data_IF_226426154225
#
_entry.id   IF_226426154225
#
_cell.length_a   1.000
_cell.length_b   1.000
_cell.length_c   1.000
_cell.angle_alpha   90.00
_cell.angle_beta   90.00
_cell.angle_gamma   90.00
#
_symmetry.space_group_name_H-M   'P 1'
#
loop_
_entity.id
_entity.type
_entity.pdbx_description
1 polymer ?
#
# COMPACT_ATOMS: atom_id res chain seq x y z
N UNK A 1 4.90 -55.07 28.09
CA UNK A 1 6.06 -55.80 27.61
C UNK A 1 7.03 -54.85 27.07
N UNK A 2 8.11 -55.08 27.17
CA UNK A 2 9.39 -54.70 26.26
C UNK A 2 9.41 -53.51 25.78
N UNK A 3 9.43 -52.48 26.02
CA UNK A 3 11.46 -52.05 26.13
C UNK A 3 12.10 -52.04 24.88
N UNK A 4 12.96 -51.29 24.98
CA UNK A 4 14.47 -51.03 24.01
C UNK A 4 14.13 -50.18 23.11
N UNK A 5 15.07 -49.35 21.80
CA UNK A 5 16.45 -48.87 22.78
C UNK A 5 16.44 -47.49 22.26
N UNK A 6 17.11 -46.55 22.76
CA UNK A 6 17.43 -45.43 21.64
C UNK A 6 19.14 -45.79 21.24
N UNK A 7 19.57 -45.16 20.48
CA UNK A 7 20.76 -44.49 20.66
C UNK A 7 20.84 -42.96 20.26
N UNK A 8 21.69 -42.33 21.17
CA UNK A 8 22.51 -41.24 20.74
C UNK A 8 22.98 -40.60 19.86
N UNK A 9 22.23 -39.45 19.53
CA UNK A 9 23.03 -38.25 19.17
C UNK A 9 23.60 -37.05 19.95
N UNK A 10 25.31 -37.11 19.62
CA UNK A 10 26.43 -36.44 20.42
C UNK A 10 25.64 -35.08 20.79
N UNK A 11 26.57 -34.63 22.21
CA UNK A 11 26.58 -33.67 22.44
C UNK A 11 27.28 -32.54 21.32
N UNK A 12 26.56 -31.07 21.41
CA UNK A 12 27.40 -30.14 20.85
C UNK A 12 28.21 -29.63 22.32
N UNK A 13 29.76 -29.21 22.24
CA UNK A 13 30.06 -28.63 22.96
C UNK A 13 30.00 -27.42 23.03
N UNK A 14 29.88 -26.63 24.62
CA UNK A 14 29.39 -25.01 24.51
C UNK A 14 31.02 -24.17 23.71
N UNK A 15 30.63 -23.55 22.92
CA UNK A 15 31.63 -22.10 22.46
C UNK A 15 31.32 -21.03 23.29
N UNK A 16 32.67 -20.97 23.70
CA UNK A 16 33.12 -19.55 24.43
C UNK A 16 32.93 -18.84 24.44
N UNK A 17 32.29 -17.94 25.31
CA UNK A 17 32.42 -16.53 25.11
C UNK A 17 33.54 -15.68 24.69
N UNK A 18 34.45 -15.45 23.38
CA UNK A 18 35.00 -14.95 22.96
C UNK A 18 34.90 -13.57 23.14
N UNK A 19 35.99 -13.16 23.90
CA UNK A 19 36.33 -11.33 24.28
C UNK A 19 36.81 -10.96 22.84
N UNK A 20 36.61 -10.03 22.72
CA UNK A 20 36.55 -9.04 21.18
C UNK A 20 37.79 -8.74 21.60
N UNK A 21 38.54 -9.51 21.04
CA UNK A 21 40.01 -9.47 20.43
C UNK A 21 40.13 -7.96 19.40
N UNK A 22 40.88 -7.13 20.32
CA UNK A 22 41.63 -5.76 19.93
C UNK A 22 41.98 -5.66 18.39
N UNK A 23 41.10 -5.12 17.60
CA UNK A 23 41.17 -4.94 16.43
C UNK A 23 42.17 -3.88 15.83
N UNK A 24 43.45 -4.74 15.57
CA UNK A 24 44.90 -3.95 15.87
C UNK A 24 44.85 -3.17 14.06
N UNK A 25 45.00 -1.37 14.09
CA UNK A 25 44.72 -0.76 13.23
C UNK A 25 45.65 -1.62 11.84
N UNK A 26 44.49 -1.63 10.93
CA UNK A 26 45.21 -2.24 9.92
C UNK A 26 46.16 -1.07 9.39
N UNK A 27 47.13 -0.82 9.58
CA UNK A 27 48.62 0.23 9.31
C UNK A 27 48.27 -0.41 7.36
N UNK A 28 47.46 0.64 7.11
CA UNK A 28 47.49 1.10 5.70
C UNK A 28 49.35 1.83 5.53
N UNK A 29 50.14 0.40 4.82
CA UNK A 29 51.01 0.83 4.10
C UNK A 29 50.92 1.58 3.02
N UNK A 30 50.76 2.85 3.40
CA UNK A 30 51.29 4.08 3.09
C UNK A 30 52.29 4.08 2.19
N UNK A 31 52.05 3.49 0.89
CA UNK A 31 53.03 2.95 -0.02
C UNK A 31 53.93 4.53 -0.33
N UNK A 32 55.35 4.67 -0.20
CA UNK A 32 55.74 5.63 -0.32
C UNK A 32 54.97 6.71 -1.27
N UNK A 33 55.19 7.84 -1.43
CA UNK A 33 54.36 8.89 -2.61
C UNK A 33 55.52 8.40 -3.66
N UNK A 34 55.11 8.40 -4.68
CA UNK A 34 55.85 7.68 -5.52
C UNK A 34 56.63 9.21 -6.03
N UNK A 35 57.66 8.99 -6.79
CA UNK A 35 58.26 10.43 -6.44
C UNK A 35 58.10 10.92 -7.68
N UNK A 36 57.02 10.93 -8.32
CA UNK A 36 57.12 11.08 -10.23
C UNK A 36 57.71 12.58 -10.72
N UNK A 37 58.63 12.45 -11.66
CA UNK A 37 59.36 13.50 -12.02
C UNK A 37 58.17 14.70 -12.21
N UNK A 38 58.79 15.77 -12.16
CA UNK A 38 58.14 16.86 -12.97
C UNK A 38 57.27 16.14 -14.24
N UNK A 39 57.94 16.32 -14.99
CA UNK A 39 57.33 15.68 -16.39
C UNK A 39 56.33 14.56 -16.33
N UNK A 40 56.28 14.25 -15.34
CA UNK A 40 55.42 12.90 -15.31
C UNK A 40 53.75 12.68 -14.76
N UNK A 41 54.39 14.25 -13.63
CA UNK A 41 52.80 14.98 -13.24
C UNK A 41 51.86 15.47 -14.71
N UNK A 42 52.92 16.01 -15.61
CA UNK A 42 52.02 17.25 -16.21
C UNK A 42 51.96 16.28 -17.38
N UNK A 43 52.62 15.06 -17.98
CA UNK A 43 51.75 14.44 -18.73
C UNK A 43 50.82 13.38 -17.89
N UNK A 44 50.27 13.35 -17.07
CA UNK A 44 48.90 12.85 -16.03
C UNK A 44 48.24 13.67 -16.20
N UNK A 45 48.44 14.87 -15.97
CA UNK A 45 47.28 16.25 -16.02
C UNK A 45 46.95 16.48 -17.13
N UNK A 46 48.35 16.22 -18.62
CA UNK A 46 47.36 16.23 -19.77
C UNK A 46 46.47 14.86 -20.45
N UNK A 47 46.79 13.86 -19.68
CA UNK A 47 45.88 12.66 -20.11
C UNK A 47 44.63 12.47 -19.66
N UNK A 48 44.61 12.94 -17.85
CA UNK A 48 43.25 13.55 -17.20
C UNK A 48 42.37 14.52 -17.82
N UNK A 49 42.92 15.69 -18.72
CA UNK A 49 42.20 16.80 -19.27
C UNK A 49 41.66 16.01 -20.53
N UNK A 50 42.55 15.39 -21.25
CA UNK A 50 41.97 14.34 -22.39
C UNK A 50 41.02 13.86 -22.08
N UNK A 51 40.82 12.86 -21.22
CA UNK A 51 40.15 11.86 -20.78
C UNK A 51 38.52 12.91 -20.05
N UNK A 52 38.79 14.03 -19.90
CA UNK A 52 37.57 14.78 -19.25
C UNK A 52 36.83 15.29 -20.12
N UNK A 53 37.93 16.13 -21.48
CA UNK A 53 37.07 16.73 -22.81
C UNK A 53 36.85 15.67 -23.20
N UNK A 54 37.29 14.30 -23.51
CA UNK A 54 36.51 13.09 -24.13
C UNK A 54 35.33 12.72 -23.83
N UNK A 55 35.13 12.39 -22.42
CA UNK A 55 34.08 11.83 -21.90
C UNK A 55 33.24 13.69 -21.91
N UNK A 56 33.17 14.87 -22.12
CA UNK A 56 32.44 16.10 -21.96
C UNK A 56 31.97 15.95 -23.66
N UNK A 57 32.89 15.79 -24.49
CA UNK A 57 32.47 15.33 -25.79
C UNK A 57 31.40 14.27 -26.53
N UNK A 58 32.06 12.72 -25.93
CA UNK A 58 30.87 12.27 -25.87
C UNK A 58 29.24 12.21 -25.34
N UNK A 59 29.59 13.17 -24.35
CA UNK A 59 28.12 13.49 -23.57
C UNK A 59 27.81 14.14 -24.14
N UNK A 60 28.22 15.06 -24.79
CA UNK A 60 27.63 16.43 -25.96
C UNK A 60 27.33 15.66 -27.28
N UNK A 61 28.35 15.28 -27.52
CA UNK A 61 27.51 14.55 -28.97
C UNK A 61 26.66 13.54 -29.23
N UNK A 62 26.03 12.59 -27.70
CA UNK A 62 25.55 12.10 -27.59
C UNK A 62 23.98 12.41 -26.92
N UNK A 63 24.21 13.88 -26.66
CA UNK A 63 22.75 14.51 -26.69
C UNK A 63 21.95 14.87 -27.84
N UNK A 64 22.82 15.10 -28.88
CA UNK A 64 22.11 15.92 -30.26
C UNK A 64 21.34 14.49 -30.46
N UNK A 65 21.39 13.56 -30.32
CA UNK A 65 20.26 12.73 -31.13
C UNK A 65 19.80 11.43 -29.89
N UNK A 66 19.14 12.41 -28.94
CA UNK A 66 17.83 11.87 -28.21
C UNK A 66 16.71 11.78 -29.16
N UNK A 67 16.59 10.46 -29.75
CA UNK A 67 14.84 10.06 -30.27
C UNK A 67 14.35 11.33 -30.39
N UNK A 68 13.34 11.99 -30.82
CA UNK A 68 12.52 12.40 -31.41
C UNK A 68 11.21 12.07 -31.22
N UNK A 69 10.30 11.65 -29.82
CA UNK A 69 9.66 11.00 -29.64
C UNK A 69 9.10 10.86 -30.69
N UNK A 70 7.93 9.49 -30.68
CA UNK A 70 7.18 9.14 -31.76
C UNK A 70 5.61 8.53 -31.47
N UNK A 71 4.92 8.50 -32.09
CA UNK A 71 3.27 7.90 -31.77
C UNK A 71 3.43 6.45 -30.96
N UNK A 72 2.59 7.17 -30.12
CA UNK A 72 2.72 5.56 -29.09
C UNK A 72 3.32 5.67 -28.00
N UNK A 73 4.93 6.75 -28.06
CA UNK A 73 5.92 6.88 -26.89
C UNK A 73 5.38 7.30 -26.13
N UNK A 74 5.57 6.99 -24.87
CA UNK A 74 5.27 7.65 -23.25
C UNK A 74 6.05 8.90 -22.86
N UNK A 75 6.27 9.60 -22.65
CA UNK A 75 7.35 10.92 -22.04
C UNK A 75 7.01 11.24 -20.66
N UNK A 76 7.46 9.91 -19.49
CA UNK A 76 7.02 10.57 -18.11
C UNK A 76 7.43 12.04 -17.91
N UNK A 77 6.55 12.40 -16.92
CA UNK A 77 6.23 13.86 -16.39
C UNK A 77 5.72 13.45 -15.17
N UNK A 78 6.69 14.10 -13.92
CA UNK A 78 5.62 13.58 -12.85
C UNK A 78 4.94 14.45 -12.31
N UNK A 79 4.80 15.75 -12.84
CA UNK A 79 3.66 17.02 -12.86
C UNK A 79 2.86 17.71 -14.50
N UNK A 80 2.51 16.54 -14.96
CA UNK A 80 1.69 16.79 -16.49
C UNK A 80 1.01 18.03 -16.23
N UNK A 81 0.59 18.07 -15.18
CA UNK A 81 -0.90 18.95 -15.32
C UNK A 81 -0.63 20.36 -14.27
N UNK A 82 -0.85 21.62 -15.03
CA UNK A 82 -0.97 22.72 -14.20
C UNK A 82 -1.81 22.36 -13.14
N UNK A 83 -2.36 23.68 -12.23
CA UNK A 83 -3.25 23.62 -10.87
C UNK A 83 -4.55 24.69 -11.62
N UNK A 84 -4.38 24.78 -12.69
CA UNK A 84 -5.42 25.69 -13.38
C UNK A 84 -5.63 24.91 -14.56
N UNK A 85 -5.67 23.59 -14.93
CA UNK A 85 -6.15 22.67 -15.62
C UNK A 85 -7.57 22.30 -15.20
N UNK A 86 -8.39 22.15 -16.08
CA UNK A 86 -9.46 21.53 -16.27
C UNK A 86 -9.21 19.98 -16.38
N UNK A 87 -9.04 19.42 -15.46
CA UNK A 87 -8.91 17.66 -15.10
C UNK A 87 -10.30 17.13 -15.35
N UNK A 88 -9.54 15.99 -15.83
CA UNK A 88 -11.18 15.01 -15.83
C UNK A 88 -10.23 13.58 -15.68
N UNK A 89 -11.62 13.46 -14.17
CA UNK A 89 -10.92 12.09 -13.51
C UNK A 89 -11.72 10.79 -13.69
N UNK A 90 -11.48 9.70 -13.65
CA UNK A 90 -11.94 8.42 -13.80
C UNK A 90 -11.78 7.47 -12.92
N UNK A 91 -12.68 6.83 -12.33
CA UNK A 91 -12.29 5.84 -11.07
C UNK A 91 -13.04 4.33 -11.81
N UNK A 92 -11.89 3.13 -12.52
CA UNK A 92 -12.73 1.83 -12.85
C UNK A 92 -11.92 1.33 -11.62
N UNK A 93 -13.36 0.38 -11.14
CA UNK A 93 -13.15 -0.18 -9.67
C UNK A 93 -13.27 -1.56 -10.18
N UNK A 94 -11.71 -1.83 -9.50
CA UNK A 94 -11.59 -3.38 -10.00
C UNK A 94 -11.62 -4.33 -8.76
N UNK A 95 -11.67 -5.76 -8.02
CA UNK A 95 -11.91 -6.24 -7.56
C UNK A 95 -10.98 -6.33 -5.96
N UNK A 96 -9.55 -6.28 -6.56
CA UNK A 96 -8.06 -5.50 -5.55
C UNK A 96 -8.46 -3.99 -4.91
N UNK A 97 -9.23 -3.27 -5.50
CA UNK A 97 -9.10 -1.86 -5.36
C UNK A 97 -9.81 -0.65 -6.55
N UNK A 98 -9.78 0.76 -6.44
CA UNK A 98 -9.70 1.36 -7.37
C UNK A 98 -8.24 1.78 -8.34
N UNK A 99 -8.78 1.68 -9.83
CA UNK A 99 -7.83 2.90 -10.58
C UNK A 99 -8.59 4.12 -10.83
N UNK A 100 -7.59 4.97 -10.62
CA UNK A 100 -8.15 6.39 -10.76
C UNK A 100 -7.19 7.10 -11.65
N UNK A 101 -7.66 7.47 -12.74
CA UNK A 101 -6.95 7.70 -14.01
C UNK A 101 -7.78 9.81 -14.37
N UNK A 102 -6.68 10.10 -14.56
CA UNK A 102 -6.67 11.65 -15.12
C UNK A 102 -6.16 12.78 -15.96
N UNK A 103 -7.05 13.22 -16.33
CA UNK A 103 -7.13 13.25 -17.90
C UNK A 103 -7.07 15.08 -18.65
N UNK A 104 -6.40 15.38 -19.24
CA UNK A 104 -6.91 16.63 -19.46
C UNK A 104 -6.93 16.63 -21.36
N UNK A 105 -7.06 17.91 -21.92
CA UNK A 105 -7.75 17.90 -23.59
C UNK A 105 -6.30 17.73 -23.67
N UNK A 106 -5.91 17.18 -25.31
CA UNK A 106 -4.97 17.06 -26.16
C UNK A 106 -4.02 18.66 -26.12
N UNK A 107 -2.91 18.63 -25.76
CA UNK A 107 -1.80 19.15 -26.02
C UNK A 107 -0.48 19.40 -27.59
N UNK A 108 -0.80 21.07 -27.86
CA UNK A 108 0.61 20.64 -29.03
C UNK A 108 1.82 20.73 -28.62
N UNK A 109 2.09 20.72 -27.21
CA UNK A 109 3.41 20.44 -26.55
C UNK A 109 3.08 20.66 -25.06
N UNK A 110 3.93 19.95 -24.24
CA UNK A 110 4.22 19.92 -23.24
C UNK A 110 4.76 21.40 -22.39
N UNK A 111 4.37 21.86 -21.42
CA UNK A 111 5.33 22.95 -20.83
C UNK A 111 6.68 22.26 -20.51
N UNK A 112 7.85 22.81 -20.34
CA UNK A 112 9.16 22.65 -19.98
C UNK A 112 8.82 22.00 -18.35
N UNK A 113 9.69 21.24 -17.85
CA UNK A 113 9.68 20.81 -16.94
C UNK A 113 10.69 21.43 -15.54
N UNK A 114 10.08 21.80 -13.98
CA UNK A 114 10.56 23.39 -13.48
C UNK A 114 11.81 22.86 -13.42
N UNK A 115 12.39 21.45 -13.93
CA UNK A 115 14.13 21.47 -13.13
C UNK A 115 14.76 21.47 -14.70
N UNK A 116 14.08 22.09 -15.99
CA UNK A 116 14.97 22.17 -17.25
C UNK A 116 14.70 23.16 -17.73
N UNK A 117 15.31 24.49 -17.98
CA UNK A 117 15.10 25.82 -18.52
C UNK A 117 15.15 25.49 -20.27
N UNK A 118 14.79 23.98 -20.36
CA UNK A 118 14.32 23.57 -22.01
C UNK A 118 13.52 24.59 -22.19
N UNK A 119 13.31 23.99 -24.17
CA UNK A 119 12.22 24.64 -24.70
C UNK A 119 10.60 23.32 -24.48
N UNK A 120 9.77 24.06 -24.61
CA UNK A 120 8.12 23.06 -24.26
C UNK A 120 8.75 22.15 -25.75
N UNK A 121 8.77 20.98 -25.17
CA UNK A 121 8.27 19.62 -26.00
C UNK A 121 7.44 20.02 -26.74
N UNK A 122 7.58 19.52 -27.94
CA UNK A 122 6.65 19.50 -29.46
C UNK A 122 6.94 18.66 -29.77
N UNK A 123 5.93 17.69 -30.49
CA UNK A 123 6.36 16.54 -31.75
C UNK A 123 5.46 17.27 -32.76
N UNK A 124 5.71 17.77 -33.94
CA UNK A 124 5.36 17.92 -35.06
C UNK A 124 4.45 17.07 -35.85
N UNK A 125 2.95 17.39 -35.78
CA UNK A 125 1.93 16.47 -36.30
C UNK A 125 1.65 15.54 -35.33
N UNK A 126 1.65 15.83 -34.35
CA UNK A 126 1.33 15.31 -32.96
C UNK A 126 1.20 15.79 -31.96
N UNK A 127 -0.20 15.15 -31.32
CA UNK A 127 -0.86 15.95 -29.90
C UNK A 127 -0.12 15.24 -28.96
N UNK A 128 -0.30 15.48 -27.41
CA UNK A 128 0.34 15.28 -26.55
C UNK A 128 -0.65 15.25 -25.57
N UNK A 129 -1.21 14.01 -25.16
CA UNK A 129 -2.01 13.66 -24.45
C UNK A 129 -1.63 13.45 -22.70
N UNK A 130 -2.05 14.76 -21.65
CA UNK A 130 -1.63 14.53 -20.56
C UNK A 130 -2.04 13.43 -20.06
N UNK A 131 -1.21 12.58 -18.96
CA UNK A 131 -2.40 11.70 -18.12
C UNK A 131 -1.72 11.28 -16.82
N UNK A 132 -2.22 11.07 -15.82
CA UNK A 132 -1.75 10.46 -14.63
C UNK A 132 -2.76 8.88 -14.20
N UNK A 133 -1.90 7.95 -13.61
CA UNK A 133 -2.88 7.22 -13.20
C UNK A 133 -2.41 6.78 -12.07
N UNK A 134 -2.96 6.43 -10.63
CA UNK A 134 -3.23 5.66 -9.44
C UNK A 134 -3.27 4.27 -9.47
N UNK A 135 -3.12 3.48 -8.85
CA UNK A 135 -3.88 2.17 -8.30
C UNK A 135 -3.92 2.11 -6.81
N UNK A 136 -4.81 2.61 -6.24
CA UNK A 136 -5.17 2.48 -4.38
C UNK A 136 -5.52 1.00 -4.59
N UNK A 137 -5.22 0.45 -3.91
CA UNK A 137 -5.22 -0.85 -3.09
C UNK A 137 -6.09 -0.95 -2.43
N UNK A 138 -7.74 -1.13 -2.46
CA UNK A 138 -8.56 -1.15 -1.13
C UNK A 138 -7.51 -2.96 -0.18
N UNK A 139 -6.81 -2.59 0.81
CA UNK A 139 -6.33 -3.64 1.27
C UNK A 139 -6.51 -4.96 2.11
N UNK A 140 -8.23 -4.88 1.50
CA UNK A 140 -8.94 -5.60 1.96
C UNK A 140 -8.67 -7.08 0.98
N UNK A 141 -8.26 -7.15 0.02
CA UNK A 141 -7.67 -8.36 -0.75
C UNK A 141 -6.63 -8.86 -1.32
N UNK A 142 -5.41 -9.22 -0.46
CA UNK A 142 -4.23 -10.33 -0.29
C UNK A 142 -4.69 -11.06 -1.47
N UNK A 143 -6.05 -11.51 -2.15
CA UNK A 143 -5.73 -12.54 -3.17
C UNK A 143 -5.04 -12.12 -4.13
N UNK A 144 -4.22 -13.00 -4.38
CA UNK A 144 -2.87 -12.59 -5.69
C UNK A 144 -3.93 -11.64 -6.67
N UNK A 145 -3.00 -10.04 -6.72
CA UNK A 145 -3.53 -9.39 -6.93
C UNK A 145 -3.30 -9.55 -8.77
N UNK A 146 -4.44 -10.42 -9.33
CA UNK A 146 -4.31 -10.15 -10.87
C UNK A 146 -3.75 -8.99 -11.46
N UNK A 147 -2.69 -9.19 -12.18
CA UNK A 147 -2.00 -7.92 -12.80
C UNK A 147 -3.05 -7.18 -14.11
N UNK A 148 -3.66 -6.27 -13.87
CA UNK A 148 -4.05 -4.94 -14.60
C UNK A 148 -3.62 -4.70 -15.89
N UNK A 149 -3.86 -4.91 -16.87
CA UNK A 149 -2.90 -3.85 -17.81
C UNK A 149 -3.95 -2.80 -18.27
N UNK A 150 -3.50 -1.90 -18.12
CA UNK A 150 -3.94 -0.28 -18.73
C UNK A 150 -3.36 -0.13 -19.65
N UNK A 151 -4.55 -0.11 -20.83
CA UNK A 151 -4.46 0.68 -22.19
C UNK A 151 -5.11 2.14 -22.45
N UNK A 152 -4.49 2.56 -23.28
CA UNK A 152 -5.50 3.85 -24.03
C UNK A 152 -5.80 3.39 -25.23
N UNK A 153 -6.85 3.46 -25.99
CA UNK A 153 -7.39 3.61 -27.33
C UNK A 153 -7.63 4.58 -27.79
N UNK A 154 -7.39 4.67 -29.02
CA UNK A 154 -8.10 6.04 -29.97
C UNK A 154 -7.56 5.36 -30.89
N UNK A 155 -9.01 5.44 -31.62
CA UNK A 155 -9.72 5.19 -32.72
C UNK A 155 -9.18 3.41 -32.72
N UNK A 156 -8.40 3.20 -33.79
CA UNK A 156 -8.31 1.38 -33.71
C UNK A 156 -6.60 1.41 -32.99
N UNK A 157 -5.96 2.61 -32.80
CA UNK A 157 -4.83 2.22 -32.08
C UNK A 157 -4.45 2.00 -30.35
N UNK A 158 -3.79 1.47 -30.25
CA UNK A 158 -3.68 1.04 -28.36
C UNK A 158 -2.38 1.29 -28.07
N UNK A 159 -2.15 1.99 -26.97
CA UNK A 159 -1.36 2.49 -26.24
C UNK A 159 -1.33 2.03 -24.90
N UNK A 160 -0.45 1.14 -24.33
CA UNK A 160 -0.10 0.23 -23.12
C UNK A 160 0.49 1.37 -22.19
N UNK A 161 -0.27 1.82 -21.09
CA UNK A 161 0.07 2.65 -20.15
C UNK A 161 1.06 1.76 -19.02
N UNK A 162 0.61 0.97 -18.95
CA UNK A 162 1.30 -0.01 -17.78
C UNK A 162 0.30 -1.13 -17.17
N UNK A 163 1.13 -1.27 -16.43
CA UNK A 163 0.49 -2.76 -15.40
C UNK A 163 0.14 -2.15 -14.11
N UNK A 164 -0.89 -2.71 -13.67
CA UNK A 164 -1.08 -2.69 -11.97
C UNK A 164 -0.27 -3.63 -11.58
N UNK A 165 0.98 -3.30 -10.71
CA UNK A 165 1.47 -4.21 -9.65
C UNK A 165 1.19 -4.22 -8.62
N UNK A 166 1.51 -5.64 -8.01
CA UNK A 166 0.83 -6.11 -6.70
C UNK A 166 1.57 -5.35 -5.50
N UNK A 167 2.17 -4.51 -5.35
CA UNK A 167 2.54 -3.67 -4.36
C UNK A 167 1.34 -2.55 -3.56
N UNK A 168 1.73 -2.57 -2.09
CA UNK A 168 1.27 -1.83 -1.58
C UNK A 168 -0.24 -1.28 -1.62
N UNK A 169 0.24 -0.31 -0.21
CA UNK A 169 -1.92 0.64 -0.31
C UNK A 169 -2.16 1.27 -1.19
N UNK A 170 -0.83 1.74 -1.98
CA UNK A 170 -1.50 2.68 -2.86
C UNK A 170 -0.21 2.59 -3.97
N UNK A 171 -0.08 2.51 -5.20
CA UNK A 171 1.06 2.66 -6.23
C UNK A 171 1.41 3.86 -6.30
N UNK A 172 2.61 4.37 -6.29
CA UNK A 172 2.94 5.51 -6.75
C UNK A 172 2.20 5.87 -8.24
N UNK A 173 1.86 6.80 -7.80
CA UNK A 173 1.13 7.73 -9.19
C UNK A 173 2.17 7.44 -10.43
N UNK A 174 1.75 7.43 -11.67
CA UNK A 174 2.28 7.40 -13.27
C UNK A 174 1.92 8.36 -13.74
N UNK A 175 2.73 9.20 -14.08
CA UNK A 175 2.18 10.41 -14.99
C UNK A 175 3.03 11.02 -16.14
N UNK A 176 2.39 11.65 -17.03
CA UNK A 176 3.69 11.85 -18.14
C UNK A 176 2.13 12.22 -19.69
N UNK A 177 3.20 12.08 -20.80
CA UNK A 177 2.33 12.48 -22.23
C UNK A 177 2.57 11.27 -22.95
N UNK A 178 1.31 10.80 -23.43
CA UNK A 178 1.20 9.82 -24.68
C UNK A 178 1.23 10.73 -25.74
N UNK A 179 2.37 10.35 -26.90
CA UNK A 179 2.12 10.93 -28.28
C UNK A 179 1.01 10.68 -28.97
N UNK A 180 0.16 11.01 -29.39
CA UNK A 180 -0.50 10.88 -30.05
C UNK A 180 -0.50 11.46 -31.96
N UNK A 181 -1.30 10.44 -33.10
CA UNK A 181 -1.25 11.10 -34.12
C UNK A 181 -1.94 11.72 -34.40
N UNK A 182 -1.35 13.27 -35.46
CA UNK A 182 -2.55 14.26 -35.39
C UNK A 182 -2.22 15.61 -34.83
N UNK A 183 -3.15 16.67 -35.16
CA UNK A 183 -3.27 17.68 -33.94
C UNK A 183 -3.89 17.86 -32.56
N UNK A 184 -3.55 18.66 -31.81
CA UNK A 184 -3.83 18.72 -30.53
C UNK A 184 -5.65 19.02 -30.95
N UNK A 185 -6.11 19.82 -31.98
CA UNK A 185 -7.04 20.87 -31.94
C UNK A 185 -8.53 19.44 -32.37
N UNK A 186 -7.97 18.27 -33.34
CA UNK A 186 -8.35 17.62 -34.14
C UNK A 186 -8.80 16.27 -33.47
N UNK A 187 -8.41 15.86 -31.99
CA UNK A 187 -8.39 14.80 -31.22
C UNK A 187 -9.21 15.63 -29.83
N UNK A 188 -10.10 14.75 -29.15
CA UNK A 188 -10.80 15.17 -27.63
C UNK A 188 -10.63 13.82 -26.78
N UNK A 189 -10.76 14.09 -25.46
CA UNK A 189 -11.13 12.79 -24.56
C UNK A 189 -12.41 12.07 -25.09
N UNK A 190 -13.14 12.63 -25.79
CA UNK A 190 -14.38 11.96 -26.14
C UNK A 190 -13.99 10.54 -27.37
N UNK A 191 -12.60 10.74 -28.39
CA UNK A 191 -11.67 9.79 -28.82
C UNK A 191 -11.30 8.94 -28.15
N UNK A 192 -11.16 8.92 -26.83
CA UNK A 192 -10.00 8.04 -25.85
C UNK A 192 -10.89 6.75 -25.72
N UNK A 193 -10.67 6.12 -25.36
CA UNK A 193 -11.32 5.19 -24.56
C UNK A 193 -9.87 4.43 -23.81
N UNK A 194 -10.58 3.81 -22.23
CA UNK A 194 -9.64 3.63 -21.42
C UNK A 194 -9.94 2.19 -21.23
N UNK A 195 -9.13 1.39 -21.61
CA UNK A 195 -9.06 -0.30 -21.33
C UNK A 195 -8.33 -0.79 -20.50
N UNK A 196 -9.08 -2.04 -19.45
CA UNK A 196 -8.43 -2.38 -18.27
C UNK A 196 -8.94 -3.85 -18.50
N UNK A 197 -7.39 -4.88 -18.99
CA UNK A 197 -7.94 -5.94 -18.84
C UNK A 197 -7.47 -6.67 -17.41
N UNK A 198 -8.44 -6.92 -16.96
CA UNK A 198 -8.25 -7.61 -15.53
C UNK A 198 -8.53 -9.12 -15.46
N UNK A 199 -7.87 -9.97 -14.96
CA UNK A 199 -8.16 -11.34 -14.87
C UNK A 199 -8.37 -12.42 -16.33
N UNK A 200 -8.62 -11.83 -17.45
CA UNK A 200 -9.27 -11.82 -18.78
C UNK A 200 -10.05 -11.12 -18.88
N UNK A 201 -10.77 -10.57 -18.22
CA UNK A 201 -11.68 -9.46 -18.26
C UNK A 201 -11.44 -8.19 -18.55
N UNK A 202 -12.05 -7.22 -19.85
CA UNK A 202 -11.81 -6.40 -20.43
C UNK A 202 -13.22 -5.22 -19.76
N UNK A 203 -12.59 -4.36 -19.27
CA UNK A 203 -13.21 -3.15 -19.08
C UNK A 203 -13.39 -2.06 -20.02
N UNK A 204 -14.10 -1.60 -20.27
CA UNK A 204 -14.03 -0.07 -20.83
C UNK A 204 -14.20 1.23 -20.56
N UNK A 205 -13.82 2.28 -20.96
CA UNK A 205 -14.46 3.60 -20.16
C UNK A 205 -14.17 4.80 -21.10
N UNK A 206 -15.09 5.40 -21.77
CA UNK A 206 -14.46 6.54 -22.17
C UNK A 206 -14.30 7.51 -21.23
N UNK A 207 -12.87 8.28 -22.10
CA UNK A 207 -11.65 9.58 -21.21
C UNK A 207 -12.83 10.27 -20.93
N UNK A 208 -13.34 11.23 -21.82
CA UNK A 208 -14.40 12.37 -22.13
C UNK A 208 -15.80 12.38 -21.34
N UNK A 209 -16.38 11.42 -21.75
CA UNK A 209 -17.67 11.03 -21.50
C UNK A 209 -18.24 10.37 -19.85
N UNK A 210 -16.89 9.15 -19.60
CA UNK A 210 -16.73 8.45 -18.53
C UNK A 210 -17.77 7.52 -18.42
N UNK A 211 -18.70 7.09 -19.57
CA UNK A 211 -19.16 5.94 -20.08
C UNK A 211 -18.48 5.19 -20.66
N UNK A 212 -19.05 3.80 -20.00
CA UNK A 212 -18.21 2.74 -20.17
C UNK A 212 -18.94 1.02 -19.95
N UNK A 213 -18.28 0.09 -20.64
CA UNK A 213 -18.68 -1.49 -20.57
C UNK A 213 -17.96 -1.60 -19.59
N UNK A 214 -18.14 -2.02 -18.13
CA UNK A 214 -17.61 -3.27 -17.35
C UNK A 214 -17.63 -4.91 -17.35
N UNK A 215 -18.74 -5.45 -18.23
CA UNK A 215 -18.61 -6.45 -18.64
C UNK A 215 -19.11 -7.22 -16.92
N UNK A 216 -18.35 -7.97 -16.90
CA UNK A 216 -18.50 -9.34 -15.87
C UNK A 216 -18.77 -7.82 -14.34
N UNK A 217 -17.56 -7.29 -14.16
CA UNK A 217 -17.78 -6.07 -13.08
C UNK A 217 -18.91 -4.94 -12.83
N UNK A 218 -19.13 -5.30 -13.78
CA UNK A 218 -20.83 -4.58 -13.86
C UNK A 218 -21.22 -4.32 -12.54
N UNK A 219 -21.34 -5.71 -11.72
CA UNK A 219 -22.26 -5.10 -10.35
C UNK A 219 -21.33 -4.76 -9.28
N UNK A 220 -19.82 -3.98 -9.58
CA UNK A 220 -19.03 -3.07 -8.87
C UNK A 220 -19.38 -1.88 -8.68
N UNK A 221 -20.00 -1.57 -9.73
CA UNK A 221 -20.52 -0.23 -10.18
C UNK A 221 -22.14 0.20 -10.16
N UNK A 222 -23.09 -1.00 -10.23
CA UNK A 222 -24.69 -0.85 -10.17
C UNK A 222 -24.92 -0.64 -8.50
N UNK A 223 -23.95 -0.60 -7.39
CA UNK A 223 -24.36 -0.93 -5.98
C UNK A 223 -24.14 0.96 -6.25
N UNK A 224 -24.65 1.47 -5.18
CA UNK A 224 -24.41 2.76 -4.80
C UNK A 224 -23.34 2.38 -3.89
N UNK A 225 -22.45 3.81 -3.78
CA UNK A 225 -21.40 3.57 -2.62
C UNK A 225 -22.03 3.10 -1.16
N UNK A 226 -22.19 1.97 -0.33
CA UNK A 226 -22.85 1.96 0.62
C UNK A 226 -22.02 2.85 1.47
N UNK A 227 -22.26 4.02 2.04
CA UNK A 227 -21.82 4.67 2.68
C UNK A 227 -23.12 4.48 4.05
N UNK A 228 -22.67 2.91 4.43
CA UNK A 228 -22.85 2.89 6.28
C UNK A 228 -22.68 3.69 6.82
N UNK A 229 -23.75 4.40 7.55
CA UNK A 229 -23.94 5.37 8.33
C UNK A 229 -24.05 4.38 9.93
N UNK A 230 -23.07 4.32 10.21
CA UNK A 230 -22.45 3.89 11.53
C UNK A 230 -22.75 4.60 12.09
N UNK A 231 -23.76 4.08 13.38
CA UNK A 231 -23.61 5.32 14.70
C UNK A 231 -22.38 4.05 15.78
N UNK A 232 -21.32 5.10 16.25
CA UNK A 232 -20.82 4.18 16.84
C UNK A 232 -21.34 3.83 18.39
N UNK A 233 -22.11 2.76 18.51
CA UNK A 233 -21.90 2.00 19.50
C UNK A 233 -20.57 1.46 20.07
N UNK A 234 -19.50 2.35 20.74
CA UNK A 234 -18.67 2.17 21.36
C UNK A 234 -18.94 0.95 21.99
N UNK A 235 -17.63 0.15 21.66
CA UNK A 235 -17.41 -1.51 22.38
C UNK A 235 -17.88 -1.22 23.70
N UNK A 236 -18.94 -2.10 24.29
CA UNK A 236 -19.07 -2.12 25.66
C UNK A 236 -18.36 -2.49 26.29
N UNK A 237 -16.99 -2.04 26.91
CA UNK A 237 -16.10 -2.73 27.81
C UNK A 237 -17.16 -3.72 28.75
N UNK A 238 -17.15 -4.69 28.46
CA UNK A 238 -18.19 -5.66 29.19
C UNK A 238 -17.60 -5.43 30.65
N UNK A 239 -18.27 -4.73 31.56
CA UNK A 239 -17.54 -4.37 33.40
C UNK A 239 -17.78 -5.78 33.82
N UNK A 240 -17.91 -7.14 33.20
CA UNK A 240 -17.45 -8.16 33.89
C UNK A 240 -16.09 -8.76 33.47
N UNK A 241 -14.89 -7.89 32.68
CA UNK A 241 -13.91 -8.17 32.65
C UNK A 241 -13.56 -8.09 34.04
N UNK A 242 -12.83 -9.46 33.90
CA UNK A 242 -12.69 -10.44 35.58
C UNK A 242 -11.19 -9.43 35.76
N UNK A 243 -10.65 -8.82 36.67
CA UNK A 243 -9.80 -8.05 36.67
C UNK A 243 -8.39 -9.26 37.60
N UNK A 244 -7.80 -9.56 36.20
CA UNK A 244 -6.58 -10.74 36.53
C UNK A 244 -5.84 -9.84 37.85
N UNK A 245 -6.14 -10.42 38.75
CA UNK A 245 -5.67 -10.12 39.79
C UNK A 245 -5.96 -8.95 40.82
N UNK A 246 -7.19 -8.61 40.80
CA UNK A 246 -8.35 -7.63 41.50
C UNK A 246 -7.81 -6.11 41.13
N UNK A 247 -6.61 -5.65 40.18
CA UNK A 247 -5.80 -4.69 39.85
C UNK A 247 -6.07 -4.06 38.16
N UNK A 248 -6.41 -5.05 37.60
CA UNK A 248 -6.02 -4.42 36.18
C UNK A 248 -7.12 -4.55 35.21
N UNK A 249 -7.93 -2.86 34.58
CA UNK A 249 -8.86 -2.79 34.00
C UNK A 249 -7.79 -2.61 32.52
N UNK A 250 -9.05 -3.26 31.79
CA UNK A 250 -8.52 -3.22 30.45
C UNK A 250 -9.71 -2.19 29.36
N UNK A 251 -9.25 -0.87 29.19
CA UNK A 251 -9.97 0.32 28.82
C UNK A 251 -9.57 0.00 27.08
N UNK A 252 -11.00 -0.65 26.65
CA UNK A 252 -10.60 -0.51 25.23
C UNK A 252 -12.10 0.23 24.30
N UNK A 253 -11.37 1.18 23.85
CA UNK A 253 -12.06 1.58 23.12
C UNK A 253 -11.80 1.37 21.05
N UNK A 254 -13.00 0.94 21.03
CA UNK A 254 -13.21 0.73 19.15
C UNK A 254 -13.99 1.23 18.35
N UNK A 255 -13.22 1.67 17.28
CA UNK A 255 -14.02 2.57 16.19
C UNK A 255 -13.97 1.57 14.79
N UNK A 256 -15.00 1.31 14.66
CA UNK A 256 -15.74 0.72 13.16
C UNK A 256 -15.16 1.88 12.16
N UNK A 257 -13.92 1.51 11.46
CA UNK A 257 -13.51 2.60 10.51
C UNK A 257 -14.29 2.15 9.12
N UNK A 258 -14.57 1.27 8.01
CA UNK A 258 -15.14 0.90 7.65
C UNK A 258 -15.97 -0.19 7.45
N UNK A 259 -17.25 -0.40 7.09
CA UNK A 259 -17.82 -1.70 5.94
C UNK A 259 -17.95 -1.26 4.93
N UNK A 260 -17.16 -2.31 4.30
CA UNK A 260 -17.47 -2.83 2.28
C UNK A 260 -18.27 -3.82 1.85
N UNK A 261 -18.61 -3.80 0.86
CA UNK A 261 -19.62 -4.86 0.09
C UNK A 261 -19.35 -5.04 -1.07
N UNK A 262 -18.30 -5.96 -1.31
CA UNK A 262 -17.89 -6.63 -2.38
C UNK A 262 -18.82 -7.75 -3.01
N UNK A 263 -19.17 -7.55 -4.33
CA UNK A 263 -20.37 -8.70 -4.31
C UNK A 263 -19.46 -9.97 -5.06
N UNK A 264 -19.97 -10.90 -5.55
CA UNK A 264 -19.39 -12.01 -6.00
C UNK A 264 -19.68 -11.63 -7.65
N UNK A 265 -18.68 -12.17 -8.45
CA UNK A 265 -18.63 -11.86 -10.00
C UNK A 265 -18.36 -13.17 -10.32
N UNK A 266 -19.59 -13.75 -11.16
CA UNK A 266 -19.12 -15.12 -12.10
C UNK A 266 -18.61 -14.92 -12.78
N UNK A 267 -17.83 -15.81 -13.24
CA UNK A 267 -16.40 -16.23 -13.43
C UNK A 267 -15.33 -16.27 -12.96
N UNK A 268 -15.31 -15.33 -12.41
CA UNK A 268 -13.80 -14.65 -11.89
C UNK A 268 -13.73 -15.71 -11.03
N UNK A 269 -14.17 -16.46 -10.24
CA UNK A 269 -14.26 -17.15 -9.07
C UNK A 269 -13.49 -16.95 -7.48
N UNK A 270 -13.92 -15.50 -7.57
CA UNK A 270 -13.39 -14.40 -6.25
C UNK A 270 -14.48 -15.00 -5.20
N UNK A 271 -15.16 -16.11 -5.13
CA UNK A 271 -15.75 -16.76 -3.92
C UNK A 271 -16.95 -17.37 -4.83
N UNK A 272 -18.22 -18.30 -4.14
CA UNK A 272 -18.87 -19.15 -4.32
C UNK A 272 -20.23 -18.50 -4.82
N UNK A 273 -20.57 -18.69 -6.26
CA UNK A 273 -22.06 -18.31 -6.73
C UNK A 273 -22.98 -17.65 -5.93
N UNK A 274 -23.98 -16.46 -5.41
CA UNK A 274 -24.37 -16.08 -4.52
C UNK A 274 -24.00 -15.69 -3.45
N UNK A 275 -22.69 -15.27 -3.18
CA UNK A 275 -22.00 -14.78 -2.10
C UNK A 275 -21.61 -13.82 -2.20
N UNK A 276 -21.50 -12.32 -1.55
CA UNK A 276 -20.94 -11.04 -1.14
C UNK A 276 -19.86 -10.84 0.20
N UNK A 277 -18.93 -10.51 -0.29
CA UNK A 277 -17.47 -10.55 0.52
C UNK A 277 -18.00 -9.09 1.35
N UNK A 278 -18.01 -9.14 2.70
CA UNK A 278 -18.00 -8.23 3.57
C UNK A 278 -16.58 -8.03 4.42
N UNK A 279 -16.15 -6.84 3.85
CA UNK A 279 -14.77 -6.56 4.77
C UNK A 279 -15.06 -5.41 5.61
N UNK A 280 -14.65 -5.72 6.92
CA UNK A 280 -14.82 -4.65 8.01
C UNK A 280 -13.72 -4.58 8.35
N UNK A 281 -13.56 -3.24 8.85
CA UNK A 281 -12.11 -2.14 9.40
C UNK A 281 -12.48 -1.71 10.28
N UNK A 282 -11.90 -2.05 11.34
CA UNK A 282 -11.75 -1.67 12.64
C UNK A 282 -10.64 -1.24 13.33
N UNK A 283 -10.58 -0.38 13.97
CA UNK A 283 -9.54 0.42 14.89
C UNK A 283 -9.90 0.15 16.72
N UNK A 284 -8.71 -0.66 17.24
CA UNK A 284 -9.17 -0.75 18.68
C UNK A 284 -7.69 0.17 19.36
N UNK A 285 -8.19 0.55 20.54
CA UNK A 285 -7.16 0.98 21.49
C UNK A 285 -6.97 0.58 22.43
N UNK A 286 -6.30 -0.51 23.07
CA UNK A 286 -6.04 -1.53 23.94
C UNK A 286 -5.30 -0.28 25.14
N UNK A 287 -5.41 0.03 26.25
CA UNK A 287 -5.19 0.64 27.62
C UNK A 287 -5.24 0.01 28.29
N UNK A 288 -4.13 -0.81 28.79
CA UNK A 288 -4.46 -1.61 30.37
C UNK A 288 -4.27 -0.65 31.49
N UNK A 289 -5.30 -0.33 32.17
CA UNK A 289 -4.86 0.09 33.24
C UNK A 289 -5.06 -0.76 34.86
N UNK A 290 -4.15 -0.13 35.44
CA UNK A 290 -4.60 -0.47 36.95
C UNK A 290 -5.28 0.14 38.01
N UNK A 291 -6.43 -0.52 38.26
CA UNK A 291 -7.60 -0.73 38.66
C UNK A 291 -7.59 0.47 40.38
N UNK A 292 -6.62 0.91 41.21
CA UNK A 292 -5.82 1.80 42.15
C UNK A 292 -5.92 2.86 41.81
N UNK A 293 -5.29 3.25 40.49
CA UNK A 293 -5.11 4.38 40.08
C UNK A 293 -6.25 5.65 40.19
N UNK A 294 -6.06 6.06 41.11
CA UNK A 294 -7.24 7.50 41.38
C UNK A 294 -6.31 8.83 40.37
N UNK A 295 -7.21 8.89 39.04
CA UNK A 295 -7.36 9.69 38.10
C UNK A 295 -5.45 10.13 37.24
N UNK A 296 -4.60 10.05 38.02
CA UNK A 296 -3.40 10.95 37.94
C UNK A 296 -2.16 9.82 37.53
N UNK A 297 -1.69 8.95 38.10
CA UNK A 297 -0.27 8.11 37.75
C UNK A 297 -0.63 6.66 36.93
N UNK A 298 -0.59 7.16 35.62
CA UNK A 298 -0.31 5.65 34.34
C UNK A 298 0.64 4.85 34.34
N UNK A 299 0.42 3.92 35.29
CA UNK A 299 1.14 2.84 34.92
C UNK A 299 0.78 2.23 33.65
N UNK A 300 1.87 2.26 32.35
CA UNK A 300 1.28 1.69 31.99
C UNK A 300 2.07 0.59 30.40
N UNK A 301 1.44 -0.52 30.41
CA UNK A 301 1.84 -1.75 29.56
C UNK A 301 1.88 -0.92 28.29
N UNK A 302 2.90 -1.91 27.66
CA UNK A 302 3.41 -1.80 26.56
C UNK A 302 2.51 -2.99 25.98
N UNK A 303 1.68 -3.04 24.99
CA UNK A 303 1.29 -4.29 24.23
C UNK A 303 2.37 -4.43 23.29
N UNK A 304 2.71 -5.72 23.77
CA UNK A 304 3.96 -6.49 22.47
C UNK A 304 3.56 -7.83 21.55
N UNK A 305 2.00 -7.57 21.94
CA UNK A 305 1.37 -8.78 20.96
C UNK A 305 -0.46 -8.94 21.19
N UNK A 306 -0.96 -9.21 20.33
CA UNK A 306 -2.44 -9.35 20.29
C UNK A 306 -2.46 -10.25 19.49
N UNK A 307 -3.81 -11.26 19.33
CA UNK A 307 -4.48 -12.22 18.78
C UNK A 307 -5.94 -12.42 18.97
N UNK A 308 -6.25 -11.77 17.45
CA UNK A 308 -7.90 -11.49 17.39
C UNK A 308 -8.75 -12.46 16.73
N UNK A 309 -9.66 -12.68 17.12
CA UNK A 309 -10.63 -13.92 16.62
C UNK A 309 -12.04 -13.04 16.13
N UNK A 310 -12.18 -12.33 15.17
CA UNK A 310 -13.51 -11.60 14.59
C UNK A 310 -14.46 -12.89 14.02
N UNK A 311 -15.62 -12.43 14.35
CA UNK A 311 -16.99 -13.14 13.94
C UNK A 311 -17.65 -11.87 13.26
N UNK A 312 -18.22 -12.34 11.98
CA UNK A 312 -19.46 -11.65 11.78
C UNK A 312 -21.41 -12.75 11.73
N UNK A 313 -21.54 -12.32 13.00
CA UNK A 313 -22.92 -13.28 13.01
C UNK A 313 -22.22 -14.61 13.63
N UNK A 314 -21.44 -14.67 14.34
CA UNK A 314 -20.62 -16.35 14.30
C UNK A 314 -19.82 -16.58 13.55
N UNK A 315 -19.83 -15.73 11.79
CA UNK A 315 -18.98 -16.55 10.98
C UNK A 315 -17.97 -15.85 11.32
N UNK A 316 -16.68 -16.83 11.20
CA UNK A 316 -15.89 -17.09 10.95
C UNK A 316 -14.91 -16.29 9.73
N UNK A 317 -14.27 -15.12 10.33
CA UNK A 317 -13.67 -14.64 8.48
C UNK A 317 -12.70 -15.46 7.50
N UNK A 318 -12.71 -15.48 6.53
CA UNK A 318 -11.49 -16.30 5.31
C UNK A 318 -10.44 -15.28 5.51
N UNK A 319 -10.21 -14.12 5.82
CA UNK A 319 -9.08 -13.42 6.00
C UNK A 319 -9.27 -12.72 7.23
N UNK A 320 -8.06 -12.64 7.81
CA UNK A 320 -7.68 -11.96 9.04
C UNK A 320 -6.17 -10.94 8.82
N UNK A 321 -6.00 -9.62 9.13
CA UNK A 321 -5.33 -9.16 8.80
C UNK A 321 -5.12 -8.27 10.19
N UNK A 322 -4.28 -8.11 10.53
CA UNK A 322 -3.79 -7.82 12.13
C UNK A 322 -2.51 -6.77 12.07
N UNK A 323 -2.80 -5.69 12.75
CA UNK A 323 -0.94 -4.78 12.55
C UNK A 323 -1.74 -3.79 14.02
N UNK A 324 -0.37 -3.88 14.72
CA UNK A 324 -0.07 -2.98 15.97
C UNK A 324 0.86 -1.51 15.74
N UNK A 325 -0.10 -0.82 15.90
CA UNK A 325 0.97 0.41 15.91
C UNK A 325 2.20 1.00 16.92
N UNK A 326 3.00 1.64 16.57
CA UNK A 326 3.55 2.43 17.90
C UNK A 326 2.76 3.60 18.93
N UNK A 327 1.54 3.76 18.79
CA UNK A 327 0.80 4.11 19.29
C UNK A 327 -0.18 3.21 20.61
N UNK A 328 0.11 2.22 19.90
CA UNK A 328 -0.88 0.85 20.80
C UNK A 328 -2.25 0.55 20.28
N UNK A 329 -2.57 0.99 18.96
CA UNK A 329 -3.65 1.24 17.74
C UNK A 329 -3.31 -0.41 17.44
N UNK A 330 -4.38 -0.88 17.53
CA UNK A 330 -4.46 -2.15 16.76
C UNK A 330 -5.43 -1.56 15.44
N UNK A 331 -4.88 -2.12 14.52
CA UNK A 331 -6.01 -2.02 13.20
C UNK A 331 -6.46 -3.54 12.84
N UNK A 332 -7.46 -3.87 12.50
CA UNK A 332 -8.45 -5.08 12.17
C UNK A 332 -8.92 -5.12 11.16
N UNK A 333 -8.48 -6.15 9.71
CA UNK A 333 -9.21 -5.88 8.40
C UNK A 333 -9.57 -7.69 8.96
N UNK A 334 -10.99 -7.50 8.73
CA UNK A 334 -11.61 -9.23 8.84
C UNK A 334 -12.78 -9.12 7.12
N UNK A 335 -12.59 -10.09 6.37
CA UNK A 335 -13.30 -10.28 5.57
C UNK A 335 -14.23 -11.77 5.42
N UNK A 336 -15.33 -11.32 5.13
CA UNK A 336 -16.49 -12.69 5.34
C UNK A 336 -16.97 -12.75 4.46
N UNK A 337 -17.47 -13.91 3.92
CA UNK A 337 -18.24 -14.61 2.64
C UNK A 337 -19.64 -14.90 3.39
N UNK A 338 -20.43 -13.76 2.96
CA UNK A 338 -22.20 -13.80 3.32
C UNK A 338 -22.73 -13.85 2.63
N UNK A 339 -23.79 -15.04 2.94
CA UNK A 339 -25.02 -14.98 1.52
C UNK A 339 -25.72 -13.58 1.52
N UNK A 340 -26.52 -12.97 2.51
CA UNK A 340 -27.13 -12.13 2.88
C UNK A 340 -26.72 -11.00 3.74
N UNK A 341 -27.03 -9.53 3.47
CA UNK A 341 -26.35 -8.89 4.14
C UNK A 341 -27.73 -7.38 4.69
N UNK A 342 -28.73 -7.91 3.84
CA UNK A 342 -29.59 -6.50 4.86
C UNK A 342 -30.17 -7.05 6.13
N UNK A 343 -29.58 -6.41 7.11
CA UNK A 343 -29.91 -6.08 8.35
C UNK A 343 -29.03 -5.95 9.95
N UNK A 344 -29.41 -6.06 10.65
CA UNK A 344 -28.40 -5.89 11.67
C UNK A 344 -27.39 -7.28 11.90
N UNK A 345 -26.58 -6.70 11.83
CA UNK A 345 -25.07 -7.92 12.22
C UNK A 345 -24.55 -7.26 13.03
N UNK A 346 -23.96 -8.71 13.99
CA UNK A 346 -23.17 -8.72 15.12
C UNK A 346 -21.73 -9.17 14.75
N UNK A 347 -20.56 -7.42 15.07
CA UNK A 347 -18.90 -8.02 14.60
C UNK A 347 -18.69 -7.98 16.65
N UNK A 348 -18.61 -9.86 16.50
CA UNK A 348 -17.97 -9.91 17.88
C UNK A 348 -16.42 -10.43 17.88
N UNK A 349 -15.76 -9.36 18.27
CA UNK A 349 -14.38 -9.79 18.72
C UNK A 349 -13.43 -10.64 19.85
N UNK A 350 -12.84 -11.39 19.98
CA UNK A 350 -12.38 -11.76 20.75
C UNK A 350 -11.18 -12.19 20.74
N UNK A 351 -10.03 -12.47 22.22
CA UNK A 351 -9.09 -12.85 21.68
C UNK A 351 -7.93 -12.56 22.71
N UNK A 352 -6.11 -12.31 22.58
CA UNK A 352 -5.92 -12.03 23.80
C UNK A 352 -4.79 -11.21 23.53
N UNK A 353 -4.59 -10.36 24.64
CA UNK A 353 -3.50 -9.46 24.47
C UNK A 353 -2.36 -9.45 25.70
N UNK A 354 -1.19 -9.42 24.81
CA UNK A 354 -0.03 -9.23 25.54
C UNK A 354 1.05 -8.34 25.84
N UNK A 355 1.12 -7.91 27.25
CA UNK A 355 1.91 -6.94 26.92
C UNK A 355 3.12 -6.80 28.17
N UNK A 356 4.36 -5.86 27.93
CA UNK A 356 5.21 -5.75 28.91
C UNK A 356 5.13 -4.28 29.91
N UNK A 357 5.70 -4.07 31.17
CA UNK A 357 5.32 -3.31 31.75
C UNK A 357 6.61 -2.23 31.29
N UNK A 358 6.17 -0.61 31.28
CA UNK A 358 7.11 0.22 30.92
C UNK A 358 7.93 0.76 31.83
N UNK A 359 8.19 0.38 33.08
CA UNK A 359 8.69 1.28 33.91
C UNK A 359 9.11 -0.11 35.34
N UNK A 360 9.30 -1.40 34.77
CA UNK A 360 9.31 -2.11 36.13
C UNK A 360 10.56 -1.76 37.37
N UNK A 361 10.89 -0.53 37.55
CA UNK A 361 11.88 -0.50 38.38
C UNK A 361 10.83 1.49 39.47
N UNK A 362 10.16 1.30 38.37
CA UNK A 362 9.21 2.92 39.46
C UNK A 362 8.61 2.14 40.89
N UNK A 363 8.67 2.35 42.27
CA UNK A 363 8.12 2.07 43.52
C UNK A 363 6.69 1.75 43.63
N UNK A 364 5.85 2.79 42.65
CA UNK A 364 4.59 2.24 42.86
C UNK A 364 4.24 0.52 41.95
N UNK A 365 5.10 0.34 41.32
CA UNK A 365 4.64 -0.61 40.28
C UNK A 365 5.62 -2.10 40.86
N UNK A 366 6.28 -2.10 42.02
CA UNK A 366 7.25 -2.80 42.34
C UNK A 366 5.89 -4.08 43.03
N UNK A 367 6.39 -5.42 42.51
CA UNK A 367 5.22 -6.20 42.55
C UNK A 367 4.47 -6.95 41.92
N UNK A 368 4.22 -6.18 40.24
CA UNK A 368 3.39 -6.39 39.54
C UNK A 368 4.49 -7.25 38.62
N UNK A 369 3.25 -7.54 37.42
CA UNK A 369 4.19 -8.96 36.85
C UNK A 369 4.63 -8.15 35.52
N UNK A 370 5.93 -8.52 35.29
CA UNK A 370 6.76 -8.06 34.30
C UNK A 370 6.34 -8.55 32.87
N UNK A 371 5.50 -9.04 32.89
CA UNK A 371 4.48 -9.59 31.72
C UNK A 371 2.92 -9.98 32.48
N UNK A 372 2.06 -9.26 31.30
CA UNK A 372 1.15 -9.56 31.34
C UNK A 372 0.14 -10.03 29.87
N UNK A 373 -0.59 -10.67 30.10
CA UNK A 373 -1.55 -11.92 29.30
C UNK A 373 -3.00 -11.48 29.70
N UNK A 374 -3.69 -10.57 29.03
CA UNK A 374 -5.21 -10.79 29.15
C UNK A 374 -6.67 -11.46 28.09
N UNK A 375 -7.48 -11.60 28.53
CA UNK A 375 -8.50 -12.05 27.06
C UNK A 375 -9.31 -11.52 27.79
N UNK A 376 -10.13 -11.03 26.46
CA UNK A 376 -11.13 -9.85 26.40
C UNK A 376 -12.24 -10.70 25.53
N UNK A 377 -13.53 -10.08 25.36
CA UNK A 377 -14.13 -10.33 24.39
C UNK A 377 -15.20 -8.56 24.20
N UNK A 378 -15.52 -8.14 23.31
CA UNK A 378 -16.07 -7.40 22.74
C UNK A 378 -16.80 -7.02 21.71
N UNK A 379 -18.48 -7.57 21.65
CA UNK A 379 -19.51 -7.46 20.55
C UNK A 379 -19.53 -5.79 20.42
N UNK A 380 -19.73 -5.90 18.99
CA UNK A 380 -20.42 -4.72 17.97
C UNK A 380 -21.25 -4.85 17.46
N UNK A 381 -22.35 -3.95 17.15
CA UNK A 381 -23.64 -4.22 16.35
C UNK A 381 -23.58 -2.90 15.36
N UNK A 382 -23.71 -3.25 14.08
CA UNK A 382 -24.21 -2.25 13.00
C UNK A 382 -25.26 -2.56 12.55
N UNK A 383 -25.94 -1.92 11.71
CA UNK A 383 -27.29 -2.36 10.71
C UNK A 383 -25.99 -2.04 9.47
N UNK A 384 -26.51 -2.94 8.18
CA UNK A 384 -26.29 -2.33 6.75
C UNK A 384 -27.62 -2.00 6.18
N UNK A 385 -28.01 -0.97 5.68
CA UNK A 385 -29.45 -0.66 4.44
C UNK A 385 -28.67 -1.10 3.45
N UNK A 386 -29.84 -1.40 2.67
CA UNK A 386 -29.74 -1.40 1.18
C UNK A 386 -30.01 0.51 0.53
#
# INVERSE_FOLDING_TARGET
>A
MVSDDAPATAGVPGGDAGTPDDAAPSTQRWSRPATWSMPQRLAALGVLVALIAGVVLVVHLSRDDEPTPQTGDIIADAYPFSYDDEQVEREIKLPSGSLYLRFTDPVPSAPPSEDQQADPLSVEGHALLPFEWQYANLYRFQAAAAQATITLAVGDARYELGNVLPLGPRSPAQSGYLVLPGAADSLSLEDVTIEVLFDGQLQTVNAGTGEGDFGSAQALYDRPATNTSFTPGGCAADPASTPIDGQLVTVTDCLLDSISVEPYVDGLGWVSAGTTWVTVNWTMRVDVRLANDAEDSLSVYTLSSAALEPTLDGIAPAKVDQSLDTSRTLKLTATYPVTELVGVHQLATSGTISGELRYPDSPEVQGLPAALTASWSAPMSFEVTA
#
